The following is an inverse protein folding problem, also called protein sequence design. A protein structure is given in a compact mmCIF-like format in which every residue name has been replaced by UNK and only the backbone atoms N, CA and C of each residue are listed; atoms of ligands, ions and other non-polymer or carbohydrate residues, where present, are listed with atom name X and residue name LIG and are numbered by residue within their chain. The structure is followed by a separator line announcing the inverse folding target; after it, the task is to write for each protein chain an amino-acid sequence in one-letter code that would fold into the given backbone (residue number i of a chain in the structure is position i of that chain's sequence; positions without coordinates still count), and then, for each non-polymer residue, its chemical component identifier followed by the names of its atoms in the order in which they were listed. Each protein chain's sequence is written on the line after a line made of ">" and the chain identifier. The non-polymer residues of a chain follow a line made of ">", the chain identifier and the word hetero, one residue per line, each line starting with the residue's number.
data_IF_652669717969
#
_entry.id   IF_652669717969
#
_cell.length_a   1.000
_cell.length_b   1.000
_cell.length_c   1.000
_cell.angle_alpha   90.00
_cell.angle_beta   90.00
_cell.angle_gamma   90.00
#
_symmetry.space_group_name_H-M   'P 1'
#
loop_
_entity.id
_entity.type
_entity.pdbx_description
1 polymer ?
#
# COMPACT_ATOMS: atom_id res chain seq x y z
N UNK A 1 -16.30 -21.15 15.89
CA UNK A 1 -16.52 -20.37 14.95
C UNK A 1 -15.45 -19.48 14.58
N UNK A 2 -14.33 -19.53 14.41
CA UNK A 2 -13.27 -18.53 13.94
C UNK A 2 -13.59 -17.81 13.07
N UNK A 3 -14.75 -16.72 12.70
CA UNK A 3 -15.18 -15.82 12.10
C UNK A 3 -13.35 -15.37 11.90
N UNK A 4 -13.37 -14.85 10.31
CA UNK A 4 -12.22 -14.41 9.67
C UNK A 4 -12.24 -13.23 9.84
N UNK A 5 -12.21 -12.75 11.09
CA UNK A 5 -12.06 -11.01 10.58
C UNK A 5 -11.11 -10.57 9.85
N UNK A 6 -11.49 -10.07 8.85
CA UNK A 6 -11.04 -9.12 7.80
C UNK A 6 -10.39 -8.14 9.04
N UNK A 7 -9.17 -7.80 8.48
CA UNK A 7 -8.28 -6.17 9.24
C UNK A 7 -9.26 -4.98 9.14
N UNK A 8 -9.45 -4.29 9.73
CA UNK A 8 -10.26 -2.93 9.65
C UNK A 8 -9.51 -2.04 9.08
N UNK A 9 -8.14 -1.79 8.75
CA UNK A 9 -7.81 -1.27 7.92
C UNK A 9 -8.07 -1.72 6.77
N UNK A 10 -8.21 -3.03 6.11
CA UNK A 10 -8.57 -3.59 4.69
C UNK A 10 -9.79 -3.22 4.35
N UNK A 11 -10.88 -3.30 5.59
CA UNK A 11 -12.17 -2.50 5.40
C UNK A 11 -12.33 -1.06 4.71
N UNK A 12 -11.40 -0.42 5.85
CA UNK A 12 -11.76 0.93 5.92
C UNK A 12 -11.21 1.48 4.59
N UNK A 13 -10.05 1.26 4.25
CA UNK A 13 -9.32 1.30 2.83
C UNK A 13 -10.23 1.13 1.30
N UNK A 14 -11.05 0.07 1.36
CA UNK A 14 -11.87 -0.94 0.48
C UNK A 14 -13.06 -0.18 0.12
N UNK A 15 -13.55 0.49 1.22
CA UNK A 15 -14.39 1.27 1.28
C UNK A 15 -14.23 2.73 0.67
N UNK A 16 -13.32 3.14 1.01
CA UNK A 16 -12.30 4.58 0.66
C UNK A 16 -12.58 4.44 -0.85
N UNK A 17 -11.76 3.07 -1.64
CA UNK A 17 -11.83 2.94 -2.66
C UNK A 17 -13.26 3.41 -3.92
N UNK A 18 -14.05 2.07 -3.14
CA UNK A 18 -15.45 2.43 -3.32
C UNK A 18 -16.33 3.76 -3.59
N UNK A 19 -15.90 4.40 -2.79
CA UNK A 19 -16.65 5.73 -2.45
C UNK A 19 -15.68 6.94 -3.42
N UNK A 20 -14.72 6.00 -3.95
CA UNK A 20 -13.64 7.33 -4.77
C UNK A 20 -14.58 7.08 -6.32
N UNK A 21 -14.55 5.55 -6.16
CA UNK A 21 -15.12 5.25 -7.65
C UNK A 21 -16.38 5.98 -7.69
N UNK A 22 -17.62 5.97 -6.68
CA UNK A 22 -18.67 7.00 -6.80
C UNK A 22 -18.83 7.86 -7.13
N UNK A 23 -17.64 8.74 -6.14
CA UNK A 23 -17.63 10.04 -6.16
C UNK A 23 -16.88 10.30 -8.08
N UNK A 24 -16.41 9.68 -8.31
CA UNK A 24 -15.86 10.06 -9.58
C UNK A 24 -17.12 9.09 -11.03
N UNK A 25 -17.94 8.83 -10.61
CA UNK A 25 -19.26 7.83 -11.53
C UNK A 25 -18.65 6.75 -11.97
N UNK A 26 -18.00 6.32 -11.37
CA UNK A 26 -17.00 4.88 -11.80
C UNK A 26 -17.95 3.85 -11.51
N UNK A 27 -19.11 2.98 -12.52
CA UNK A 27 -19.83 1.85 -12.28
C UNK A 27 -19.03 0.50 -12.53
N UNK A 28 -18.27 0.46 -13.57
CA UNK A 28 -17.37 -0.58 -13.85
C UNK A 28 -16.79 -1.35 -12.37
N UNK A 29 -17.57 -2.43 -12.45
CA UNK A 29 -16.99 -3.35 -10.81
C UNK A 29 -15.39 -4.19 -11.39
N UNK A 30 -15.05 -4.12 -12.90
CA UNK A 30 -13.71 -4.43 -13.15
C UNK A 30 -13.04 -3.20 -12.80
N UNK A 31 -12.70 -1.89 -12.73
CA UNK A 31 -11.97 -0.92 -12.71
C UNK A 31 -11.72 -1.30 -10.93
N UNK A 32 -12.73 -1.09 -10.61
CA UNK A 32 -12.74 -1.29 -8.95
C UNK A 32 -11.71 -2.38 -8.47
N UNK A 33 -12.16 -3.91 -8.99
CA UNK A 33 -11.88 -4.92 -8.41
C UNK A 33 -9.80 -4.45 -8.79
N UNK A 34 -9.51 -3.78 -10.24
CA UNK A 34 -7.86 -3.62 -10.19
C UNK A 34 -7.54 -2.85 -9.18
N UNK A 35 -8.25 -1.77 -9.05
CA UNK A 35 -7.50 -0.88 -8.06
C UNK A 35 -7.40 -1.60 -6.37
N UNK A 36 -8.18 -2.49 -6.01
CA UNK A 36 -8.07 -3.10 -4.67
C UNK A 36 -6.96 -4.29 -4.60
N UNK A 37 -6.96 -4.98 -6.02
CA UNK A 37 -5.56 -5.97 -6.63
C UNK A 37 -4.31 -5.12 -6.49
N UNK A 38 -4.42 -3.62 -7.70
CA UNK A 38 -3.01 -3.08 -7.75
C UNK A 38 -2.44 -2.46 -6.19
N UNK A 39 -3.51 -2.41 -5.29
CA UNK A 39 -3.38 -1.45 -3.53
C UNK A 39 -3.07 -2.30 -2.93
N UNK A 40 -3.40 -3.19 -2.28
CA UNK A 40 -3.26 -4.73 -1.33
C UNK A 40 -2.60 -5.76 -2.04
N UNK A 41 -3.23 -6.81 -2.79
CA UNK A 41 -2.41 -7.89 -2.74
C UNK A 41 -0.97 -7.93 -3.89
N UNK A 42 -0.87 -6.90 -4.37
CA UNK A 42 0.30 -6.77 -5.36
C UNK A 42 1.54 -6.09 -4.89
N UNK A 43 1.03 -5.13 -4.05
CA UNK A 43 1.94 -4.04 -3.20
C UNK A 43 2.49 -4.47 -2.21
N UNK A 44 1.45 -5.61 -1.42
CA UNK A 44 2.18 -5.84 0.02
C UNK A 44 2.36 -7.61 0.13
N UNK A 45 0.97 -8.72 -0.44
CA UNK A 45 1.47 -9.68 -0.03
C UNK A 45 2.01 -10.36 -0.93
N UNK A 46 1.69 -10.05 -2.55
CA UNK A 46 2.92 -10.47 -3.27
C UNK A 46 4.61 -10.17 -2.64
N UNK A 47 4.26 -9.09 -1.69
CA UNK A 47 5.91 -8.72 -1.88
C UNK A 47 5.96 -9.97 -0.29
N UNK A 48 5.35 -9.94 0.94
CA UNK A 48 5.27 -10.36 1.78
C UNK A 48 5.87 -11.70 0.92
N UNK A 49 5.02 -12.53 0.27
CA UNK A 49 5.03 -14.03 0.13
C UNK A 49 6.58 -14.20 -0.53
N UNK A 50 6.87 -13.00 -1.54
CA UNK A 50 8.51 -13.47 -1.67
C UNK A 50 9.63 -12.94 -1.10
N UNK A 51 9.63 -12.56 -0.27
CA UNK A 51 10.13 -12.41 0.83
C UNK A 51 9.92 -11.98 2.30
N UNK A 52 10.58 -13.66 2.67
CA UNK A 52 9.61 -14.02 4.00
C UNK A 52 10.76 -13.53 5.10
N UNK A 53 11.99 -13.29 5.11
CA UNK A 53 13.02 -12.56 5.41
C UNK A 53 12.35 -10.95 6.05
N UNK A 54 11.42 -10.65 5.67
CA UNK A 54 10.46 -9.01 6.05
C UNK A 54 10.06 -9.79 7.34
N UNK A 55 9.51 -10.90 7.81
CA UNK A 55 8.64 -11.52 9.01
C UNK A 55 9.87 -12.39 9.61
N UNK A 56 10.47 -13.26 8.87
CA UNK A 56 11.18 -14.11 10.21
C UNK A 56 12.38 -13.92 10.20
N UNK A 57 13.67 -14.23 10.75
CA UNK A 57 14.74 -14.57 10.62
C UNK A 57 15.20 -16.08 10.03
N UNK A 58 15.17 -15.48 8.68
CA UNK A 58 15.47 -16.59 7.64
C UNK A 58 16.53 -16.28 6.56
N UNK A 59 17.46 -17.64 6.32
CA UNK A 59 18.08 -17.35 5.04
C UNK A 59 17.49 -17.92 3.83
N UNK A 60 16.72 -17.07 2.75
CA UNK A 60 16.35 -17.38 1.70
C UNK A 60 17.22 -17.92 0.88
N UNK A 61 17.27 -19.62 0.46
CA UNK A 61 18.13 -19.77 -0.88
C UNK A 61 17.60 -19.85 -2.04
N UNK A 62 18.27 -19.84 -2.78
CA UNK A 62 18.14 -19.45 -4.25
C UNK A 62 16.61 -20.39 -5.15
N UNK A 63 16.98 -21.84 -4.74
CA UNK A 63 15.91 -22.64 -4.72
C UNK A 63 14.16 -22.27 -4.19
N UNK A 64 14.78 -21.99 -3.03
CA UNK A 64 13.15 -21.33 -2.18
C UNK A 64 12.68 -20.47 -2.74
N UNK A 65 13.66 -19.32 -3.07
CA UNK A 65 13.44 -17.99 -3.79
C UNK A 65 12.67 -18.23 -5.16
N UNK A 66 13.01 -18.99 -5.49
CA UNK A 66 12.49 -19.79 -7.12
C UNK A 66 10.78 -20.12 -7.29
N UNK A 67 10.73 -21.26 -6.08
CA UNK A 67 9.57 -21.50 -6.02
C UNK A 67 8.61 -20.55 -5.19
N UNK A 68 9.08 -19.73 -4.00
CA UNK A 68 7.79 -18.63 -3.98
C UNK A 68 7.62 -17.81 -5.11
N UNK A 69 8.26 -17.28 -6.14
CA UNK A 69 8.63 -16.71 -7.38
C UNK A 69 6.89 -17.50 -7.89
N UNK A 70 7.21 -18.66 -8.07
CA UNK A 70 5.67 -19.12 -8.63
C UNK A 70 4.55 -19.08 -7.89
N UNK A 71 4.91 -19.74 -6.60
CA UNK A 71 3.58 -19.48 -5.63
C UNK A 71 2.79 -18.22 -5.52
N UNK A 72 3.64 -16.77 -5.42
CA UNK A 72 3.55 -15.30 -5.55
C UNK A 72 2.95 -15.29 -7.33
N UNK A 73 3.62 -15.61 -8.22
CA UNK A 73 2.89 -15.45 -9.59
C UNK A 73 1.62 -16.00 -9.31
N UNK A 74 0.39 -17.32 -9.08
CA UNK A 74 -0.40 -18.05 -9.46
C UNK A 74 -0.83 -17.27 -8.21
N UNK A 75 -0.47 -16.39 -7.18
CA UNK A 75 -1.35 -15.67 -5.96
C UNK A 75 -1.77 -14.59 -7.17
N UNK A 76 -1.25 -13.60 -8.07
CA UNK A 76 -1.32 -12.99 -8.87
C UNK A 76 -2.53 -13.56 -9.49
N UNK A 77 -2.51 -14.08 -10.32
CA UNK A 77 -2.61 -15.25 -11.75
C UNK A 77 -4.35 -14.80 -10.97
N UNK A 78 -4.70 -15.38 -9.67
CA UNK A 78 -5.72 -15.85 -8.84
C UNK A 78 -6.18 -14.67 -8.90
N UNK A 79 -5.55 -13.23 -8.45
CA UNK A 79 -6.57 -11.68 -8.57
C UNK A 79 -7.02 -11.25 -9.64
N UNK A 80 -6.38 -11.58 -10.69
CA UNK A 80 -6.88 -11.01 -11.90
C UNK A 80 -8.81 -11.70 -12.42
N UNK A 81 -9.39 -11.08 -12.87
CA UNK A 81 -10.47 -11.62 -13.58
C UNK A 81 -10.56 -12.37 -14.83
N UNK A 82 -9.25 -11.83 -15.61
CA UNK A 82 -9.03 -12.06 -17.43
C UNK A 82 -8.68 -14.03 -17.07
N UNK A 83 -10.09 -14.41 -17.80
CA UNK A 83 -9.00 -16.09 -17.85
C UNK A 83 -8.05 -15.85 -19.16
N UNK A 84 -6.94 -16.83 -18.83
CA UNK A 84 -5.94 -17.03 -19.38
C UNK A 84 -6.50 -18.17 -20.08
N UNK A 85 -6.51 -18.32 -22.13
CA UNK A 85 -6.18 -19.45 -22.69
C UNK A 85 -4.77 -20.49 -22.65
N UNK A 86 -4.58 -21.56 -21.31
CA UNK A 86 -4.10 -22.46 -21.41
C UNK A 86 -3.43 -23.06 -22.87
N UNK A 87 -2.34 -22.68 -23.52
CA UNK A 87 -1.47 -23.49 -24.64
C UNK A 87 -0.79 -23.88 -24.42
N UNK A 88 0.44 -24.92 -25.29
CA UNK A 88 1.51 -25.43 -24.97
C UNK A 88 2.68 -24.76 -24.98
N UNK A 89 2.49 -23.50 -25.15
CA UNK A 89 3.39 -22.93 -24.86
C UNK A 89 3.22 -21.78 -23.48
N UNK A 90 2.47 -22.26 -23.01
CA UNK A 90 1.80 -21.32 -21.59
C UNK A 90 2.92 -21.92 -20.93
N UNK A 91 3.66 -20.48 -19.82
CA UNK A 91 4.95 -20.65 -18.91
C UNK A 91 4.47 -22.17 -18.19
N UNK A 92 5.76 -22.72 -17.76
CA UNK A 92 5.17 -24.29 -16.53
C UNK A 92 4.96 -23.78 -15.51
N UNK A 93 4.89 -22.54 -15.09
CA UNK A 93 4.42 -22.04 -13.43
C UNK A 93 2.72 -21.86 -13.55
N UNK A 94 2.58 -21.46 -15.03
CA UNK A 94 0.97 -21.48 -15.29
C UNK A 94 0.32 -23.20 -15.23
N UNK A 95 0.82 -23.67 -15.93
CA UNK A 95 0.21 -25.19 -16.17
C UNK A 95 0.44 -25.75 -14.74
N UNK A 96 1.29 -25.75 -13.90
CA UNK A 96 1.31 -26.37 -12.46
C UNK A 96 0.05 -25.97 -11.63
N UNK A 97 -0.53 -24.88 -11.80
CA UNK A 97 -2.03 -24.51 -11.51
C UNK A 97 -3.15 -24.20 -12.11
N UNK A 98 -3.19 -24.65 -13.17
CA UNK A 98 -4.06 -24.63 -14.35
C UNK A 98 -5.66 -25.35 -13.96
N UNK A 99 -5.88 -25.89 -12.79
CA UNK A 99 -6.90 -26.51 -12.26
C UNK A 99 -7.68 -26.00 -11.28
N UNK A 100 -6.65 -25.45 -10.69
CA UNK A 100 -6.93 -24.65 -9.43
C UNK A 100 -7.65 -23.17 -9.25
N UNK A 101 -6.59 -22.50 -10.64
CA UNK A 101 -6.69 -21.38 -10.19
C UNK A 101 -7.85 -20.40 -10.67
N UNK A 102 -9.33 -21.07 -11.71
CA UNK A 102 -10.18 -21.10 -11.30
C UNK A 102 -11.31 -20.70 -9.66
N UNK A 103 -10.59 -21.69 -9.14
CA UNK A 103 -11.26 -21.87 -7.82
C UNK A 103 -10.91 -20.64 -7.05
N UNK A 104 -9.22 -20.25 -6.85
CA UNK A 104 -8.86 -19.16 -6.60
C UNK A 104 -9.27 -18.03 -6.67
N UNK A 105 -9.28 -17.77 -8.49
CA UNK A 105 -10.36 -16.35 -8.64
C UNK A 105 -11.70 -16.61 -8.23
N UNK A 106 -12.11 -17.04 -7.82
CA UNK A 106 -14.05 -17.28 -6.88
C UNK A 106 -13.41 -16.88 -5.78
N UNK A 107 -12.50 -17.86 -5.03
CA UNK A 107 -12.25 -17.29 -3.08
C UNK A 107 -11.62 -15.68 -3.74
N UNK A 108 -11.10 -14.90 -4.42
CA UNK A 108 -10.76 -13.56 -4.51
C UNK A 108 -12.11 -12.41 -4.40
N UNK A 109 -12.96 -13.36 -5.86
CA UNK A 109 -14.33 -12.20 -5.89
C UNK A 109 -15.28 -12.35 -4.67
N UNK A 110 -15.55 -13.23 -3.56
CA UNK A 110 -15.91 -13.61 -2.76
C UNK A 110 -15.62 -13.23 -1.63
N UNK A 111 -13.98 -12.97 -1.59
CA UNK A 111 -13.73 -12.10 -0.38
C UNK A 111 -13.62 -10.91 -0.29
N UNK A 112 -13.49 -9.81 -1.54
CA UNK A 112 -13.72 -8.38 -2.17
C UNK A 112 -15.22 -8.33 -1.87
N UNK A 113 -16.39 -9.07 -2.32
CA UNK A 113 -17.73 -9.44 -2.25
C UNK A 113 -18.31 -9.25 -0.66
N UNK A 114 -17.68 -10.10 0.75
CA UNK A 114 -17.51 -10.65 1.68
C UNK A 114 -16.79 -8.83 2.63
N UNK A 115 -15.81 -8.65 2.30
CA UNK A 115 -15.60 -6.84 2.49
C UNK A 115 -16.45 -5.99 1.72
N UNK A 116 -17.17 -5.86 1.01
CA UNK A 116 -18.16 -4.85 1.07
C UNK A 116 -19.71 -4.81 1.31
N UNK A 117 -19.42 -5.82 1.88
CA UNK A 117 -20.89 -6.21 2.65
C UNK A 117 -20.93 -5.97 4.16
N UNK A 118 -19.54 -6.12 4.52
CA UNK A 118 -19.48 -6.09 6.15
C UNK A 118 -19.57 -4.29 6.12
N UNK A 119 -20.03 -4.10 7.60
CA UNK A 119 -20.29 -3.25 8.58
C UNK A 119 -18.97 -2.15 8.30
N UNK A 120 -19.44 -0.61 8.10
CA UNK A 120 -18.36 0.42 7.58
C UNK A 120 -17.65 0.42 9.22
N UNK A 121 -16.58 0.37 8.87
CA UNK A 121 -15.48 0.88 10.30
C UNK A 121 -15.78 2.39 10.29
N UNK A 122 -16.35 2.82 11.47
CA UNK A 122 -16.02 4.52 11.63
C UNK A 122 -14.77 5.07 11.66
N UNK A 123 -14.75 6.54 11.20
CA UNK A 123 -13.86 7.38 11.06
C UNK A 123 -13.26 7.42 12.97
N UNK A 124 -14.12 7.19 13.79
CA UNK A 124 -13.80 7.51 14.80
C UNK A 124 -13.29 6.01 15.88
N UNK A 125 -13.52 4.76 15.34
CA UNK A 125 -13.23 3.30 15.34
C UNK A 125 -11.62 3.28 14.43
N UNK A 126 -11.98 3.62 13.12
CA UNK A 126 -10.09 4.17 12.89
C UNK A 126 -9.66 4.89 13.46
N UNK A 127 -9.18 6.41 13.53
CA UNK A 127 -8.64 6.82 14.29
C UNK A 127 -8.43 6.41 15.79
N UNK A 128 -9.13 5.81 16.57
CA UNK A 128 -8.81 5.04 17.46
C UNK A 128 -7.66 3.79 18.08
N UNK A 129 -7.93 3.33 16.71
CA UNK A 129 -7.14 1.84 16.77
C UNK A 129 -5.66 2.70 15.84
N UNK A 130 -5.60 3.53 15.17
CA UNK A 130 -4.17 4.63 14.55
C UNK A 130 -3.74 5.00 15.88
N UNK A 131 -4.50 6.11 16.57
CA UNK A 131 -3.81 6.13 18.13
C UNK A 131 -3.61 5.23 19.01
N UNK A 132 -3.71 4.15 19.19
CA UNK A 132 -3.27 2.57 19.43
C UNK A 132 -1.63 2.31 18.79
N UNK A 133 -2.29 2.24 18.16
CA UNK A 133 -1.18 1.65 17.21
C UNK A 133 0.18 2.80 17.21
N UNK A 134 0.02 4.01 16.93
CA UNK A 134 0.78 4.98 16.76
C UNK A 134 1.76 5.16 18.62
N UNK A 135 0.82 5.33 19.23
CA UNK A 135 1.43 4.71 21.20
C UNK A 135 2.25 3.70 20.87
N UNK A 136 1.93 2.25 20.40
CA UNK A 136 2.86 1.36 20.86
C UNK A 136 3.67 1.44 20.09
N UNK A 137 4.17 2.17 19.07
CA UNK A 137 5.39 2.61 18.03
C UNK A 137 6.47 3.50 17.87
N UNK A 138 5.57 4.68 19.15
CA UNK A 138 5.90 5.96 18.90
C UNK A 138 7.98 5.90 19.30
N UNK A 139 8.47 4.91 20.29
CA UNK A 139 9.83 4.74 20.60
C UNK A 139 10.70 3.68 19.63
N UNK A 140 9.97 3.13 18.83
CA UNK A 140 10.22 2.11 17.80
C UNK A 140 11.71 2.74 16.44
N UNK A 141 11.24 4.07 16.15
CA UNK A 141 11.56 4.95 15.15
C UNK A 141 12.38 6.28 15.36
N UNK A 142 13.53 6.11 14.68
CA UNK A 142 14.49 7.33 14.80
C UNK A 142 13.99 8.42 14.06
N UNK A 143 12.91 9.69 14.49
CA UNK A 143 12.32 10.31 14.02
C UNK A 143 13.05 11.65 13.44
N UNK A 144 14.21 11.31 14.39
CA UNK A 144 15.31 12.98 13.56
C UNK A 144 16.15 12.44 12.37
N UNK A 145 16.84 11.35 12.38
CA UNK A 145 17.21 10.25 10.99
C UNK A 145 16.46 10.67 9.68
N UNK A 146 15.21 9.81 9.70
CA UNK A 146 14.20 9.77 9.28
C UNK A 146 13.78 11.62 8.64
N UNK A 147 13.39 12.70 9.36
CA UNK A 147 13.57 14.00 8.84
C UNK A 147 14.76 14.75 8.60
N UNK A 148 15.82 14.00 9.12
CA UNK A 148 17.08 14.55 8.47
C UNK A 148 17.12 14.44 6.76
N UNK A 149 17.09 12.84 6.49
CA UNK A 149 16.89 12.23 4.76
C UNK A 149 15.71 12.88 4.20
N UNK A 150 14.49 13.20 4.92
CA UNK A 150 13.65 13.95 3.75
C UNK A 150 13.96 15.10 3.46
N UNK A 151 14.72 16.16 4.53
CA UNK A 151 15.35 17.29 4.51
C UNK A 151 16.27 17.56 3.04
N UNK A 152 16.67 16.49 2.54
CA UNK A 152 17.47 16.30 1.42
C UNK A 152 17.03 16.78 0.44
N UNK A 153 15.54 15.53 0.51
CA UNK A 153 15.01 15.88 -0.99
C UNK A 153 14.43 17.13 -0.95
N UNK A 154 13.71 18.17 0.45
CA UNK A 154 13.47 18.76 0.38
C UNK A 154 14.58 20.53 -0.12
N UNK A 155 15.24 20.09 0.06
CA UNK A 155 16.44 20.90 0.13
C UNK A 155 17.15 20.56 -1.89
N UNK A 156 17.38 19.67 -2.41
CA UNK A 156 17.28 19.01 -3.75
C UNK A 156 16.49 19.84 -3.92
N UNK A 157 14.86 20.25 -4.08
CA UNK A 157 14.03 20.37 -4.80
C UNK A 157 13.03 21.57 -4.39
N UNK A 158 14.48 22.53 -3.24
CA UNK A 158 13.80 23.64 -2.78
C UNK A 158 12.74 24.66 -3.52
N UNK A 159 13.13 24.88 -4.90
CA UNK A 159 12.78 26.28 -5.43
C UNK A 159 11.09 25.60 -5.70
N UNK A 160 11.18 24.66 -6.62
CA UNK A 160 9.79 23.98 -7.16
C UNK A 160 9.13 24.20 -6.00
N UNK A 161 9.25 22.95 -4.47
CA UNK A 161 8.63 23.34 -3.43
C UNK A 161 8.11 24.83 -2.79
N UNK A 162 8.90 25.21 -2.82
CA UNK A 162 7.96 27.29 -2.56
C UNK A 162 7.80 27.60 -3.58
N UNK A 163 7.60 27.55 -4.78
CA UNK A 163 6.80 27.99 -5.90
C UNK A 163 5.17 27.26 -5.72
N UNK A 164 5.42 25.58 -5.93
CA UNK A 164 3.92 25.29 -5.11
C UNK A 164 3.63 25.58 -3.78
N UNK A 165 4.28 25.60 -2.55
CA UNK A 165 3.42 26.13 -1.50
C UNK A 165 3.02 27.46 -1.49
N UNK A 166 3.89 28.60 -2.50
CA UNK A 166 3.12 29.94 -3.01
C UNK A 166 2.21 29.95 -4.16
N UNK A 167 1.64 29.16 -4.78
CA UNK A 167 0.62 28.90 -5.65
C UNK A 167 -0.87 28.20 -5.16
N UNK A 168 -0.68 27.41 -4.04
CA UNK A 168 -1.69 27.02 -3.56
C UNK A 168 -2.49 27.98 -2.31
N UNK A 169 -3.42 28.58 -2.40
CA UNK A 169 -4.26 29.48 -1.33
C UNK A 169 -4.55 28.80 0.01
N UNK A 170 -4.49 27.66 0.11
CA UNK A 170 -4.75 26.75 1.40
C UNK A 170 -3.21 26.68 2.44
N UNK A 171 -1.69 26.79 1.80
CA UNK A 171 -0.72 26.79 1.87
C UNK A 171 -0.40 28.52 2.38
N UNK A 172 -0.83 29.26 1.01
CA UNK A 172 -0.57 30.57 1.69
C UNK A 172 -1.56 30.93 2.87
N UNK A 173 -2.35 30.65 3.52
CA UNK A 173 -3.26 30.92 4.73
C UNK A 173 -2.54 30.10 5.88
N UNK A 174 -1.62 29.09 5.53
CA UNK A 174 -0.76 28.73 6.67
C UNK A 174 0.54 29.40 6.77
N UNK A 175 1.34 30.14 5.68
CA UNK A 175 2.01 30.57 5.77
C UNK A 175 3.34 29.66 5.37
N UNK A 176 2.79 28.18 4.79
CA UNK A 176 4.22 27.32 4.68
C UNK A 176 5.17 27.34 4.16
N UNK A 177 5.06 27.98 3.31
CA UNK A 177 6.81 28.78 2.07
C UNK A 177 7.59 29.51 3.38
N UNK A 178 7.15 30.21 4.17
CA UNK A 178 7.64 30.84 5.09
C UNK A 178 8.12 29.94 6.17
N UNK A 179 7.44 29.06 6.73
CA UNK A 179 7.69 27.97 7.67
C UNK A 179 9.38 27.22 7.01
N UNK A 180 8.96 26.84 6.07
CA UNK A 180 10.05 25.90 5.18
C UNK A 180 11.22 26.76 5.23
N UNK A 181 11.30 27.96 4.68
CA UNK A 181 11.94 28.83 4.70
C UNK A 181 12.67 29.14 5.74
N UNK A 182 12.33 29.48 6.84
CA UNK A 182 12.50 29.55 8.54
C UNK A 182 13.55 28.41 9.16
N UNK A 183 12.93 26.89 8.70
CA UNK A 183 13.46 25.65 8.90
C UNK A 183 14.85 25.82 7.60
N UNK A 184 14.89 25.80 6.19
CA UNK A 184 16.01 25.97 5.94
C UNK A 184 17.01 26.83 6.48
N UNK A 185 16.80 28.29 6.74
CA UNK A 185 17.82 29.11 7.25
C UNK A 185 18.56 28.44 8.90
N UNK A 186 17.41 27.65 9.54
CA UNK A 186 17.99 27.29 10.87
C UNK A 186 18.92 26.04 10.60
N UNK A 187 18.82 25.46 9.75
CA UNK A 187 19.77 23.97 9.17
C UNK A 187 21.04 24.61 8.56
N UNK A 188 21.19 25.31 7.75
CA UNK A 188 22.18 26.06 6.76
C UNK A 188 22.88 26.18 7.94
N UNK A 189 22.56 27.32 9.14
CA UNK A 189 23.19 28.17 10.14
C UNK A 189 24.02 26.70 10.97
N UNK A 190 23.25 25.38 11.36
CA UNK A 190 23.84 24.46 12.55
C UNK A 190 24.92 24.02 11.61
N UNK A 191 24.91 23.70 9.89
CA UNK A 191 26.01 23.23 9.30
C UNK A 191 27.50 23.90 9.31
N UNK A 192 26.82 25.17 9.51
CA UNK A 192 28.09 26.31 9.51
C UNK A 192 29.41 26.59 10.83
N UNK A 193 28.22 25.59 11.69
CA UNK A 193 28.87 25.51 12.94
C UNK A 193 29.69 24.26 13.28
N UNK A 194 29.50 23.16 12.37
CA UNK A 194 30.18 21.90 12.66
C UNK A 194 31.91 21.48 11.95
#
# INVERSE_FOLDING_TARGET
>A
DSHHVVPPAVKYFFDFLDEQAEKHDIKDEDTIHIWKTNSLPLRFWVNILKNPHFIFDVHVHEVVDASLSVIAQTFMDACTRTEHKLSRDSPSNKLLYAKEISTYKKMVEDYYRGIRQMVQVSDQDMNTHLAEISRAHTDSLNTLVALHQLYQYTNKYYDEIINALEEDPAAQKMQLAIRLQQIAAALEHKVTDL
#
